data_IF_562926478485
#
_entry.id   IF_562926478485
#
_cell.length_a   1.000
_cell.length_b   1.000
_cell.length_c   1.000
_cell.angle_alpha   90.00
_cell.angle_beta   90.00
_cell.angle_gamma   90.00
#
_symmetry.space_group_name_H-M   'P 1'
#
loop_
_entity.id
_entity.type
_entity.pdbx_description
1 polymer ?
#
# COMPACT_ATOMS: atom_id res chain seq x y z
N UNK A 1 -30.32 5.08 -3.30
CA UNK A 1 -29.83 3.51 -3.13
C UNK A 1 -28.57 3.53 -2.53
N UNK A 2 -27.77 4.29 -2.85
CA UNK A 2 -26.38 4.56 -2.08
C UNK A 2 -26.78 5.11 -0.74
N UNK A 3 -27.35 6.48 -0.79
CA UNK A 3 -27.81 7.26 0.28
C UNK A 3 -28.53 6.16 1.57
N UNK A 4 -29.44 5.09 1.23
CA UNK A 4 -30.15 4.57 1.83
C UNK A 4 -28.98 3.46 2.81
N UNK A 5 -27.74 2.93 1.50
CA UNK A 5 -27.35 1.67 2.47
C UNK A 5 -26.02 2.78 3.00
N UNK A 6 -25.80 3.86 3.08
CA UNK A 6 -25.04 4.81 4.21
C UNK A 6 -25.85 4.88 5.29
N UNK A 7 -26.89 5.16 5.53
CA UNK A 7 -27.35 5.71 6.17
C UNK A 7 -28.25 4.12 7.25
N UNK A 8 -27.91 3.21 6.40
CA UNK A 8 -28.29 1.57 7.49
C UNK A 8 -26.62 1.27 8.16
N UNK A 9 -25.54 1.83 7.41
CA UNK A 9 -24.34 1.48 8.40
C UNK A 9 -24.34 2.08 8.77
N UNK A 10 -24.63 3.15 9.25
CA UNK A 10 -24.24 4.55 10.60
C UNK A 10 -25.17 4.19 11.22
N UNK A 11 -26.44 3.78 11.16
CA UNK A 11 -27.37 3.36 12.36
C UNK A 11 -27.00 1.85 13.15
N UNK A 12 -25.99 1.14 12.63
CA UNK A 12 -25.38 0.00 12.94
C UNK A 12 -23.61 0.83 13.82
N UNK A 13 -23.14 1.54 14.11
CA UNK A 13 -22.40 1.86 14.72
C UNK A 13 -22.99 2.33 16.04
N UNK A 14 -22.29 1.97 16.81
CA UNK A 14 -22.64 2.04 18.08
C UNK A 14 -23.12 3.68 18.60
N UNK A 15 -24.07 4.27 19.24
CA UNK A 15 -24.25 5.64 19.69
C UNK A 15 -24.19 6.60 18.59
N UNK A 16 -24.01 6.27 17.19
CA UNK A 16 -24.63 7.01 16.11
C UNK A 16 -26.23 7.34 15.80
N UNK A 17 -26.61 7.95 15.01
CA UNK A 17 -27.99 8.28 14.53
C UNK A 17 -27.65 9.13 13.56
N UNK A 18 -28.83 8.71 12.43
CA UNK A 18 -28.77 9.11 11.01
C UNK A 18 -29.03 10.64 10.99
N UNK A 19 -30.12 11.01 12.05
CA UNK A 19 -30.45 12.20 12.08
C UNK A 19 -29.61 13.29 12.73
N UNK A 20 -28.16 12.77 13.41
CA UNK A 20 -27.28 14.05 13.87
C UNK A 20 -26.06 13.94 12.80
N UNK A 21 -25.88 12.45 12.24
CA UNK A 21 -24.76 12.47 10.90
C UNK A 21 -25.20 13.44 10.51
N UNK A 22 -23.74 14.33 9.56
CA UNK A 22 -23.86 15.19 8.64
C UNK A 22 -22.53 14.02 7.62
N UNK A 23 -22.90 13.61 6.63
CA UNK A 23 -22.21 13.02 6.05
C UNK A 23 -21.85 13.49 4.53
N UNK A 24 -20.52 13.50 4.30
CA UNK A 24 -19.80 13.89 2.71
C UNK A 24 -19.18 12.63 2.48
N UNK A 25 -19.14 12.68 1.07
CA UNK A 25 -17.65 11.70 0.44
C UNK A 25 -16.65 12.39 0.36
N UNK A 26 -15.87 11.50 0.70
CA UNK A 26 -14.75 11.88 0.57
C UNK A 26 -13.89 10.85 -0.90
N UNK A 27 -12.86 12.03 -2.09
CA UNK A 27 -12.87 11.67 -2.55
C UNK A 27 -11.15 11.50 -2.68
N UNK A 28 -11.25 9.88 -3.61
CA UNK A 28 -10.07 8.64 -3.68
C UNK A 28 -10.48 7.38 -3.04
N UNK A 29 -9.34 6.88 -3.59
CA UNK A 29 -9.65 5.33 -3.93
C UNK A 29 -10.54 4.97 -4.56
N UNK A 30 -9.53 3.68 -5.58
CA UNK A 30 -9.93 2.95 -6.76
C UNK A 30 -11.00 1.73 -6.34
N UNK A 31 -10.53 1.27 -4.71
CA UNK A 31 -11.32 -0.12 -4.20
C UNK A 31 -12.38 -0.17 -3.27
N UNK A 32 -12.37 1.53 -2.57
CA UNK A 32 -13.04 1.50 -1.37
C UNK A 32 -14.24 2.67 -1.93
N UNK A 33 -14.67 2.88 -0.84
CA UNK A 33 -15.65 3.99 -0.96
C UNK A 33 -15.29 4.58 0.50
N UNK A 34 -15.28 6.08 0.84
CA UNK A 34 -14.95 6.68 2.26
C UNK A 34 -15.89 7.89 2.14
N UNK A 35 -15.98 8.20 3.29
CA UNK A 35 -17.38 9.28 3.55
C UNK A 35 -16.74 9.71 4.83
N UNK A 36 -16.55 11.21 4.82
CA UNK A 36 -16.49 11.85 6.23
C UNK A 36 -17.94 11.49 7.05
N UNK A 37 -17.78 11.45 8.22
CA UNK A 37 -19.06 11.64 8.79
C UNK A 37 -18.51 12.62 9.85
N UNK A 38 -19.71 13.29 10.26
CA UNK A 38 -19.33 14.36 11.67
C UNK A 38 -20.86 14.31 12.63
N UNK A 39 -20.85 14.13 13.59
CA UNK A 39 -21.19 13.64 14.00
C UNK A 39 -21.12 14.18 15.90
N UNK A 40 -21.74 14.72 16.66
CA UNK A 40 -21.92 15.47 17.79
C UNK A 40 -20.15 15.97 17.85
N UNK A 41 -20.25 16.95 17.37
CA UNK A 41 -18.99 17.49 16.98
C UNK A 41 -17.94 17.04 16.60
N UNK A 42 -17.61 15.52 16.82
CA UNK A 42 -16.52 15.22 16.18
C UNK A 42 -16.61 14.51 14.74
N UNK A 43 -14.84 14.11 14.15
CA UNK A 43 -15.03 13.98 12.52
C UNK A 43 -14.66 12.24 12.58
N UNK A 44 -15.05 11.70 12.15
CA UNK A 44 -14.75 10.06 11.30
C UNK A 44 -14.70 9.98 10.02
N UNK A 45 -13.35 9.07 9.43
CA UNK A 45 -14.26 8.49 8.37
C UNK A 45 -15.18 6.93 8.45
N UNK A 46 -15.91 6.93 7.67
CA UNK A 46 -16.09 5.84 7.26
C UNK A 46 -16.16 5.21 6.00
N UNK A 47 -15.69 4.33 5.97
CA UNK A 47 -14.69 3.20 4.53
C UNK A 47 -15.69 1.85 4.73
N UNK A 48 -16.37 1.80 3.41
CA UNK A 48 -17.03 0.70 2.99
C UNK A 48 -16.26 0.26 1.96
N UNK A 49 -16.11 -1.47 1.88
CA UNK A 49 -15.29 -1.70 1.17
C UNK A 49 -16.09 -2.22 -0.54
N UNK A 50 -14.86 -2.11 -1.52
CA UNK A 50 -15.81 -2.54 -2.77
C UNK A 50 -15.74 -4.07 -2.83
N UNK A 51 -16.62 -4.37 -4.12
CA UNK A 51 -16.52 -5.57 -4.46
C UNK A 51 -15.97 -6.15 -4.77
N UNK A 52 -15.57 -7.44 -4.42
CA UNK A 52 -14.98 -8.66 -5.07
C UNK A 52 -13.61 -8.41 -4.67
N UNK A 53 -13.27 -7.55 -3.25
CA UNK A 53 -11.51 -7.25 -2.79
C UNK A 53 -11.24 -8.12 -2.58
N UNK A 54 -11.60 -9.30 -2.01
CA UNK A 54 -11.41 -10.35 -1.92
C UNK A 54 -10.25 -11.41 -2.77
N UNK A 55 -10.63 -11.12 -4.11
CA UNK A 55 -9.52 -11.49 -5.08
C UNK A 55 -8.63 -10.75 -5.41
N UNK A 56 -8.37 -9.17 -4.74
CA UNK A 56 -6.97 -8.51 -4.62
C UNK A 56 -6.55 -9.25 -3.08
N UNK A 57 -6.97 -10.04 -3.10
CA UNK A 57 -6.28 -10.75 -1.49
C UNK A 57 -6.42 -10.04 -0.28
N UNK A 58 -7.67 -8.74 -0.08
CA UNK A 58 -7.75 -8.11 0.55
C UNK A 58 -8.47 -9.03 1.76
N UNK A 59 -8.49 -8.87 2.67
CA UNK A 59 -9.17 -9.61 4.33
C UNK A 59 -9.43 -8.39 5.18
N UNK A 60 -10.66 -8.23 5.63
CA UNK A 60 -11.66 -6.96 5.51
C UNK A 60 -11.40 -7.07 7.11
N UNK A 61 -11.54 -7.93 7.64
CA UNK A 61 -10.99 -8.38 9.59
C UNK A 61 -9.33 -7.82 9.57
N UNK A 62 -8.55 -8.78 8.93
CA UNK A 62 -7.11 -8.66 8.80
C UNK A 62 -6.84 -7.42 8.71
N UNK A 63 -7.17 -6.33 8.04
CA UNK A 63 -7.29 -4.59 7.65
C UNK A 63 -7.70 -4.26 8.98
N UNK A 64 -8.90 -4.49 9.77
CA UNK A 64 -9.17 -3.39 10.70
C UNK A 64 -8.18 -4.24 11.78
N UNK A 65 -7.61 -5.31 12.40
CA UNK A 65 -6.37 -5.69 13.29
C UNK A 65 -5.62 -4.87 12.89
N UNK A 66 -4.79 -4.86 11.64
CA UNK A 66 -3.37 -4.37 11.16
C UNK A 66 -3.71 -2.61 11.64
N UNK A 67 -4.80 -2.04 10.67
CA UNK A 67 -5.45 -0.36 11.15
C UNK A 67 -4.90 -0.43 12.57
N UNK A 68 -5.78 -1.12 13.55
CA UNK A 68 -5.71 -0.99 15.06
C UNK A 68 -4.38 -1.22 16.00
N UNK A 69 -3.38 -2.04 15.18
CA UNK A 69 -2.65 -1.99 16.15
C UNK A 69 -1.43 -1.34 15.57
N UNK A 70 -1.32 -0.64 14.50
CA UNK A 70 -0.73 -0.02 14.15
C UNK A 70 -1.24 1.81 14.48
N UNK A 71 -2.50 2.24 14.90
CA UNK A 71 -3.10 2.90 15.77
C UNK A 71 -2.40 3.14 16.97
N UNK A 72 -2.33 1.93 17.49
CA UNK A 72 -1.83 1.95 19.00
C UNK A 72 0.22 1.97 19.02
N UNK A 73 0.41 2.46 18.27
CA UNK A 73 1.80 2.61 18.06
C UNK A 73 2.14 4.31 17.42
N UNK A 74 0.96 4.49 17.10
CA UNK A 74 0.90 5.89 16.79
C UNK A 74 1.55 6.33 15.83
N UNK A 75 0.66 5.96 14.61
CA UNK A 75 1.03 6.14 13.07
C UNK A 75 -0.35 6.08 12.13
N UNK A 76 -0.99 5.54 13.07
CA UNK A 76 -2.28 5.58 11.74
C UNK A 76 -3.66 6.17 12.85
N UNK A 77 -4.87 6.41 12.00
CA UNK A 77 -6.04 6.72 12.83
C UNK A 77 -6.18 6.13 14.04
N UNK A 78 -7.35 5.97 14.87
CA UNK A 78 -7.49 5.22 15.89
C UNK A 78 -9.21 4.45 15.18
N UNK A 79 -9.10 2.90 15.32
CA UNK A 79 -10.10 2.47 14.89
C UNK A 79 -11.50 2.29 15.89
N UNK A 80 -12.84 3.09 15.48
CA UNK A 80 -13.50 3.16 17.07
C UNK A 80 -14.42 1.96 16.48
N UNK A 81 -14.84 1.27 15.36
CA UNK A 81 -15.69 0.25 14.55
C UNK A 81 -15.40 0.00 13.86
N UNK A 82 -15.15 -1.81 13.51
CA UNK A 82 -15.34 -2.70 12.44
C UNK A 82 -16.93 -3.39 12.21
N UNK A 83 -17.50 -3.37 10.84
CA UNK A 83 -18.82 -3.95 10.56
C UNK A 83 -18.47 -4.97 9.64
N UNK A 84 -18.34 -6.04 10.37
CA UNK A 84 -17.90 -7.40 9.11
C UNK A 84 -18.90 -7.33 8.03
N UNK A 85 -20.30 -7.09 8.88
CA UNK A 85 -21.59 -7.59 8.01
C UNK A 85 -21.51 -6.57 6.40
N UNK A 86 -21.05 -5.40 6.88
CA UNK A 86 -21.35 -4.31 5.82
C UNK A 86 -19.36 -3.94 5.12
N UNK A 87 -18.54 -4.92 5.65
CA UNK A 87 -17.31 -4.46 5.23
C UNK A 87 -17.19 -3.11 5.39
N UNK A 88 -17.24 -2.67 6.59
CA UNK A 88 -17.13 -1.04 6.86
C UNK A 88 -16.44 -1.29 8.08
N UNK A 89 -15.44 0.06 8.12
CA UNK A 89 -14.08 0.65 8.82
C UNK A 89 -14.70 1.80 9.63
N UNK A 90 -14.86 2.14 10.65
CA UNK A 90 -14.42 3.26 10.81
C UNK A 90 -13.84 4.04 11.72
N UNK A 91 -13.03 4.87 11.64
CA UNK A 91 -11.75 5.32 11.79
C UNK A 91 -12.08 7.30 12.55
N UNK A 92 -11.03 7.76 13.50
CA UNK A 92 -10.92 9.23 13.51
C UNK A 92 -10.58 9.45 12.24
N UNK A 93 -11.10 11.01 11.90
CA UNK A 93 -10.79 11.53 10.70
C UNK A 93 -9.30 13.02 11.04
N UNK A 94 -8.59 12.19 10.46
CA UNK A 94 -7.15 12.81 10.59
C UNK A 94 -7.60 14.44 9.85
N UNK A 95 -7.14 15.58 10.77
CA UNK A 95 -6.84 17.07 10.19
C UNK A 95 -5.64 17.24 9.91
N UNK A 96 -5.52 17.45 8.28
CA UNK A 96 -3.96 17.17 7.91
C UNK A 96 -3.79 17.66 6.60
N UNK A 97 -2.46 18.06 5.97
CA UNK A 97 -2.25 18.14 4.54
C UNK A 97 -1.92 16.87 3.97
N UNK A 98 -2.39 16.09 2.97
CA UNK A 98 -1.91 15.46 2.01
C UNK A 98 -0.17 15.46 1.74
N UNK A 99 0.38 14.07 1.75
CA UNK A 99 1.34 14.43 1.01
C UNK A 99 1.84 14.09 -0.58
N UNK A 100 2.43 15.08 -1.23
CA UNK A 100 2.86 14.76 -2.48
C UNK A 100 4.04 14.22 -2.59
N UNK A 101 4.09 13.51 -4.43
CA UNK A 101 5.37 12.66 -4.09
C UNK A 101 6.76 14.27 -4.14
N UNK A 102 6.24 15.38 -4.61
CA UNK A 102 7.39 16.72 -4.41
C UNK A 102 7.54 16.81 -2.87
N UNK A 103 6.71 16.66 -2.20
CA UNK A 103 6.97 17.11 -0.69
C UNK A 103 7.60 15.99 0.47
N UNK A 104 7.35 14.48 -0.77
CA UNK A 104 7.79 13.75 0.08
C UNK A 104 9.42 13.31 0.39
N UNK A 105 9.61 13.99 -1.34
CA UNK A 105 11.34 14.04 -1.63
C UNK A 105 12.06 15.02 -0.65
N UNK A 106 11.54 16.08 0.17
CA UNK A 106 12.07 16.75 0.89
C UNK A 106 12.97 16.32 2.14
N UNK A 107 13.72 16.42 2.70
CA UNK A 107 14.52 15.91 3.37
C UNK A 107 13.82 15.55 4.78
N UNK A 108 13.21 16.90 5.06
CA UNK A 108 12.72 17.13 6.58
C UNK A 108 11.45 16.61 6.36
N UNK A 109 10.90 16.26 5.55
CA UNK A 109 9.31 15.07 5.25
C UNK A 109 9.81 14.42 5.32
N UNK A 110 10.62 13.81 4.40
CA UNK A 110 11.18 12.28 4.23
C UNK A 110 11.39 11.85 5.74
N UNK A 111 12.15 12.12 6.36
CA UNK A 111 12.79 11.97 7.52
C UNK A 111 11.81 11.59 8.60
N UNK A 112 10.71 12.16 8.85
CA UNK A 112 9.50 11.90 9.32
C UNK A 112 8.21 10.74 8.58
N UNK A 113 8.33 10.35 7.82
CA UNK A 113 8.03 9.33 6.83
C UNK A 113 8.74 8.09 7.20
N UNK A 114 9.95 8.40 6.94
CA UNK A 114 10.59 7.19 7.59
C UNK A 114 10.80 6.96 9.15
N UNK A 115 10.29 8.04 10.21
CA UNK A 115 10.21 8.11 11.70
C UNK A 115 8.78 7.23 11.55
N UNK A 116 7.52 6.92 10.85
CA UNK A 116 6.63 6.61 11.07
C UNK A 116 6.74 4.61 10.48
N UNK A 117 7.45 4.91 9.65
CA UNK A 117 7.34 3.75 9.02
C UNK A 117 8.03 2.67 10.13
N UNK A 118 9.52 3.13 10.41
CA UNK A 118 10.60 2.51 11.42
C UNK A 118 9.56 2.21 13.01
N UNK A 119 8.47 2.80 12.72
CA UNK A 119 7.65 2.90 14.48
C UNK A 119 6.49 1.84 13.98
N UNK A 120 6.11 1.61 13.29
CA UNK A 120 5.42 0.21 12.85
C UNK A 120 6.14 -0.99 12.27
N UNK A 121 7.55 -0.70 11.95
CA UNK A 121 8.09 -2.14 11.49
C UNK A 121 8.35 -2.71 12.99
N UNK A 122 9.01 -1.63 14.15
CA UNK A 122 9.12 -2.28 15.48
C UNK A 122 8.25 -2.45 16.08
N UNK A 123 6.25 -2.36 15.88
CA UNK A 123 5.44 -2.71 16.23
C UNK A 123 5.33 -3.92 16.58
N UNK A 124 4.19 -4.26 17.11
CA UNK A 124 3.34 -6.05 17.03
C UNK A 124 3.33 -6.69 16.04
N UNK A 125 3.45 -8.11 15.93
CA UNK A 125 3.07 -8.84 14.63
C UNK A 125 2.01 -8.45 14.50
N UNK A 126 1.60 -7.92 12.90
CA UNK A 126 0.76 -7.94 11.86
C UNK A 126 0.17 -9.61 11.44
N UNK A 127 -1.40 -9.98 11.55
CA UNK A 127 -2.02 -10.99 10.92
C UNK A 127 -1.42 -10.91 9.65
N UNK A 128 -1.49 -11.86 9.26
CA UNK A 128 -1.01 -12.49 7.53
C UNK A 128 0.30 -12.46 7.01
N UNK A 129 0.64 -12.66 6.23
CA UNK A 129 1.62 -12.69 5.37
C UNK A 129 1.76 -12.06 3.82
N UNK A 130 2.63 -11.29 3.41
CA UNK A 130 2.91 -10.64 2.11
C UNK A 130 3.74 -10.62 1.36
N UNK A 131 4.09 -11.34 0.19
CA UNK A 131 5.18 -11.26 -0.72
C UNK A 131 5.10 -10.29 -2.09
N UNK A 132 5.42 -9.69 -2.77
CA UNK A 132 5.39 -9.11 -3.65
C UNK A 132 5.49 -10.09 -4.81
N UNK A 133 6.17 -11.32 -5.30
CA UNK A 133 6.44 -12.49 -6.05
C UNK A 133 5.05 -13.43 -6.41
N UNK A 134 4.68 -13.70 -4.63
CA UNK A 134 3.49 -14.61 -4.40
C UNK A 134 2.34 -13.94 -4.81
N UNK A 135 1.86 -12.57 -4.53
CA UNK A 135 1.23 -11.68 -5.01
C UNK A 135 0.80 -11.38 -6.81
N UNK A 136 1.86 -11.14 -7.27
CA UNK A 136 2.23 -10.97 -8.99
C UNK A 136 1.47 -12.47 -9.19
N UNK A 137 2.28 -13.71 -8.88
CA UNK A 137 1.96 -14.94 -9.41
C UNK A 137 0.21 -15.56 -9.23
N UNK A 138 -0.55 -15.00 -8.18
CA UNK A 138 -1.54 -14.85 -7.54
C UNK A 138 -2.59 -14.27 -8.94
N UNK A 139 -2.00 -13.19 -8.60
CA UNK A 139 -2.74 -11.80 -9.83
C UNK A 139 -2.64 -12.28 -11.61
N UNK A 140 -1.57 -12.69 -11.78
CA UNK A 140 -1.60 -13.44 -13.07
C UNK A 140 -2.72 -14.54 -13.26
N UNK A 141 -2.62 -15.62 -12.25
CA UNK A 141 -3.58 -16.88 -12.11
C UNK A 141 -4.79 -16.79 -12.64
N UNK A 142 -4.97 -15.46 -11.44
CA UNK A 142 -6.49 -15.22 -11.31
C UNK A 142 -7.23 -14.18 -12.63
N UNK A 143 -6.32 -13.41 -13.31
CA UNK A 143 -6.54 -12.55 -14.25
C UNK A 143 -6.64 -13.89 -15.48
N UNK A 144 -5.16 -14.88 -15.79
CA UNK A 144 -5.73 -15.45 -16.58
C UNK A 144 -7.54 -16.20 -16.88
N UNK A 145 -7.84 -16.75 -15.47
CA UNK A 145 -9.11 -17.36 -14.83
C UNK A 145 -10.71 -16.18 -15.26
N UNK A 146 -10.07 -14.80 -15.61
CA UNK A 146 -11.08 -13.87 -15.94
C UNK A 146 -10.76 -13.37 -17.46
N UNK A 147 -10.20 -14.82 -18.43
CA UNK A 147 -9.72 -13.88 -19.37
C UNK A 147 -8.91 -12.76 -20.16
N UNK A 148 -7.93 -12.14 -19.08
CA UNK A 148 -7.01 -11.32 -19.26
C UNK A 148 -5.90 -12.08 -20.18
N UNK A 149 -5.69 -11.70 -21.48
CA UNK A 149 -4.63 -11.25 -22.05
C UNK A 149 -3.49 -10.29 -21.70
N UNK A 150 -2.38 -10.86 -21.52
CA UNK A 150 -0.80 -10.63 -21.43
C UNK A 150 0.05 -10.18 -22.80
N UNK A 151 1.16 -9.29 -22.74
CA UNK A 151 1.40 -8.91 -23.77
C UNK A 151 2.66 -10.56 -23.70
N UNK A 152 3.33 -10.41 -25.04
CA UNK A 152 4.33 -11.31 -25.53
C UNK A 152 5.61 -11.13 -24.32
N UNK A 153 6.04 -9.85 -23.87
CA UNK A 153 6.75 -9.64 -23.10
C UNK A 153 7.00 -10.79 -21.85
N UNK A 154 5.76 -11.06 -21.34
CA UNK A 154 5.54 -11.88 -19.95
C UNK A 154 6.38 -12.92 -19.85
N UNK A 155 7.07 -13.73 -20.75
CA UNK A 155 7.63 -14.66 -20.10
C UNK A 155 8.86 -14.48 -20.20
N UNK A 156 9.87 -13.15 -20.30
CA UNK A 156 11.01 -12.58 -19.77
C UNK A 156 10.74 -11.83 -18.43
N UNK A 157 9.30 -11.06 -18.54
CA UNK A 157 9.19 -10.60 -16.94
C UNK A 157 9.28 -11.64 -15.77
N UNK A 158 9.03 -12.69 -15.72
CA UNK A 158 8.52 -13.92 -15.31
C UNK A 158 10.40 -14.56 -14.83
N UNK A 159 11.16 -14.71 -15.66
CA UNK A 159 12.60 -14.61 -15.50
C UNK A 159 13.57 -13.59 -14.90
N UNK A 160 13.27 -12.04 -15.22
CA UNK A 160 13.86 -11.28 -14.40
C UNK A 160 12.99 -11.09 -12.58
N UNK A 161 11.86 -11.59 -12.86
CA UNK A 161 11.23 -11.83 -11.05
C UNK A 161 12.12 -12.86 -10.58
N UNK A 162 12.24 -14.21 -11.34
CA UNK A 162 12.55 -15.26 -10.33
C UNK A 162 14.38 -15.00 -10.35
N UNK A 163 15.06 -13.95 -10.76
CA UNK A 163 16.60 -13.67 -10.43
C UNK A 163 16.24 -12.84 -9.44
N UNK A 164 15.50 -11.95 -8.71
CA UNK A 164 15.12 -11.08 -8.29
C UNK A 164 14.58 -11.77 -6.50
N UNK A 165 14.03 -12.62 -6.92
CA UNK A 165 13.50 -13.54 -6.04
C UNK A 165 14.42 -14.50 -5.32
N UNK A 166 14.90 -14.70 -6.23
CA UNK A 166 17.18 -15.70 -6.02
C UNK A 166 17.15 -15.06 -5.08
N UNK A 167 17.82 -13.87 -6.07
CA UNK A 167 19.00 -13.25 -5.26
C UNK A 167 19.16 -12.52 -3.72
N UNK A 168 16.95 -12.33 -3.66
CA UNK A 168 17.05 -12.04 -2.69
C UNK A 168 16.90 -12.69 -1.11
N UNK A 169 16.40 -14.13 -1.73
CA UNK A 169 16.35 -15.30 -0.78
C UNK A 169 14.82 -15.03 0.39
N UNK A 170 15.32 -16.33 1.32
CA UNK A 170 14.34 -15.97 2.26
C UNK A 170 14.52 -14.97 2.96
N UNK A 171 13.61 -14.20 3.17
CA UNK A 171 13.44 -12.64 4.17
C UNK A 171 13.96 -13.13 5.59
N UNK A 172 15.14 -12.96 6.38
CA UNK A 172 15.65 -13.46 7.62
C UNK A 172 14.75 -12.84 8.78
N UNK A 173 14.56 -11.55 8.33
CA UNK A 173 13.78 -10.83 9.70
C UNK A 173 12.18 -10.50 9.11
N UNK A 174 10.92 -10.80 9.18
CA UNK A 174 9.94 -10.23 8.67
C UNK A 174 9.44 -9.39 9.70
N UNK A 175 8.84 -8.39 8.65
CA UNK A 175 8.30 -6.80 9.94
C UNK A 175 7.38 -6.62 9.62
N UNK A 176 6.13 -6.21 10.69
CA UNK A 176 4.92 -5.49 10.17
C UNK A 176 5.23 -4.68 8.96
N UNK A 177 4.21 -4.96 7.73
CA UNK A 177 4.02 -3.74 6.70
C UNK A 177 3.33 -3.38 5.84
N UNK A 178 2.72 -1.93 5.47
CA UNK A 178 2.05 -1.71 5.03
C UNK A 178 1.47 -2.08 3.78
N UNK A 179 2.38 -2.37 2.57
CA UNK A 179 2.90 -3.14 1.43
C UNK A 179 2.16 -2.05 0.28
N UNK A 180 1.31 -0.79 0.76
CA UNK A 180 1.10 0.31 -0.29
C UNK A 180 1.16 1.28 0.16
N UNK A 181 2.33 2.12 0.32
CA UNK A 181 2.93 3.38 0.10
C UNK A 181 2.56 4.30 -0.82
N UNK A 182 1.97 4.98 -1.18
CA UNK A 182 1.16 5.44 -1.78
C UNK A 182 1.33 7.06 -1.30
N UNK A 183 1.45 8.43 -2.26
CA UNK A 183 1.74 9.60 -1.65
C UNK A 183 -0.07 9.91 -0.96
N UNK A 184 -0.99 9.05 -1.49
CA UNK A 184 -2.29 9.57 -1.05
C UNK A 184 -2.38 8.82 0.70
N UNK A 185 -1.48 7.68 0.85
CA UNK A 185 -1.63 7.10 2.17
C UNK A 185 -1.23 7.97 3.23
N UNK A 186 -0.29 9.10 2.96
CA UNK A 186 -0.01 9.89 4.46
C UNK A 186 -0.39 10.94 4.73
N UNK A 187 -0.80 11.47 5.92
CA UNK A 187 -1.36 12.82 6.23
C UNK A 187 0.13 13.67 7.11
N UNK A 188 0.11 14.47 6.61
CA UNK A 188 1.08 15.37 7.87
C UNK A 188 0.13 16.51 8.34
N UNK A 189 0.59 16.11 10.12
CA UNK A 189 -0.93 17.16 10.74
C UNK A 189 -0.19 17.97 11.40
N UNK A 190 1.31 18.12 11.13
CA UNK A 190 2.33 19.19 11.39
C UNK A 190 3.22 18.67 12.60
N UNK A 191 2.66 17.51 13.54
CA UNK A 191 3.49 17.00 14.35
C UNK A 191 3.51 15.37 14.01
N UNK A 192 2.93 14.95 13.25
CA UNK A 192 2.95 13.10 12.92
C UNK A 192 2.36 13.07 11.70
N UNK A 193 3.00 12.13 10.80
CA UNK A 193 2.58 11.63 9.88
C UNK A 193 2.24 10.79 9.81
N UNK A 194 1.06 10.46 9.80
CA UNK A 194 -0.50 9.69 9.79
C UNK A 194 -0.71 8.48 8.54
N UNK A 195 -0.35 7.67 8.74
CA UNK A 195 -0.89 6.42 7.47
C UNK A 195 -1.92 5.77 7.67
N UNK A 196 -2.89 5.57 6.84
CA UNK A 196 -3.87 5.22 6.24
C UNK A 196 -3.74 4.14 4.90
N UNK A 197 -5.14 3.53 5.04
CA UNK A 197 -5.31 2.63 4.15
C UNK A 197 -4.72 0.95 4.24
N UNK A 198 -4.72 0.37 5.22
CA UNK A 198 -3.82 -0.69 5.71
C UNK A 198 -4.08 -1.92 5.33
N UNK A 199 -5.16 -2.20 4.15
CA UNK A 199 -5.97 -3.10 3.45
C UNK A 199 -4.91 -4.48 2.74
N UNK A 200 -3.85 -4.05 2.69
CA UNK A 200 -2.87 -4.80 2.18
C UNK A 200 -1.82 -5.08 3.14
N UNK A 201 -2.02 -4.57 4.28
CA UNK A 201 -1.02 -4.92 5.25
C UNK A 201 -0.64 -6.00 6.18
N UNK A 202 0.19 -6.64 5.95
CA UNK A 202 0.66 -8.17 6.52
C UNK A 202 2.68 -8.19 6.97
N UNK A 203 2.83 -9.08 7.47
CA UNK A 203 4.33 -9.56 7.88
C UNK A 203 4.83 -9.69 6.39
N UNK A 204 5.64 -9.01 5.85
CA UNK A 204 6.47 -8.81 5.13
C UNK A 204 7.68 -8.33 5.20
N UNK A 205 8.45 -8.25 3.92
CA UNK A 205 10.30 -7.66 3.73
C UNK A 205 10.17 -6.33 3.94
N UNK A 206 10.47 -5.44 4.96
CA UNK A 206 10.72 -4.07 5.00
C UNK A 206 11.08 -3.39 3.86
N UNK A 207 12.28 -4.03 3.01
CA UNK A 207 12.24 -2.70 2.31
C UNK A 207 11.29 -3.11 0.98
N UNK A 208 10.30 -4.04 0.92
CA UNK A 208 9.47 -4.01 0.11
C UNK A 208 8.84 -2.34 0.32
N UNK A 209 8.38 -2.33 1.64
CA UNK A 209 7.68 -1.01 2.13
C UNK A 209 8.60 0.05 1.54
N UNK A 210 10.04 0.16 1.57
CA UNK A 210 10.82 1.34 1.40
C UNK A 210 10.96 0.83 -0.05
N UNK A 211 11.04 -0.15 -0.60
CA UNK A 211 10.81 0.25 -2.46
C UNK A 211 9.40 0.84 -2.57
N UNK A 212 8.70 0.43 -2.47
CA UNK A 212 7.29 0.74 -2.96
C UNK A 212 6.74 2.08 -2.53
N UNK A 213 7.70 2.71 -1.44
CA UNK A 213 7.37 4.22 -1.06
C UNK A 213 8.28 4.78 -2.16
N UNK A 214 9.78 4.45 -1.98
CA UNK A 214 10.78 4.48 -3.04
C UNK A 214 10.37 5.15 -4.48
N UNK A 215 9.56 4.10 -5.06
CA UNK A 215 9.14 4.00 -6.39
C UNK A 215 7.49 5.40 -7.34
N UNK A 216 7.23 4.77 -5.82
CA UNK A 216 5.70 5.50 -6.04
C UNK A 216 6.28 7.12 -5.78
N UNK A 217 6.88 7.64 -4.82
CA UNK A 217 7.56 9.21 -5.13
C UNK A 217 8.30 9.15 -5.75
N UNK A 218 8.75 8.13 -7.23
CA UNK A 218 9.58 8.84 -8.02
C UNK A 218 11.11 9.64 -7.20
N UNK A 219 11.47 8.75 -5.91
CA UNK A 219 12.81 9.14 -5.32
C UNK A 219 14.10 8.74 -6.40
N UNK A 220 14.91 9.68 -6.61
CA UNK A 220 16.30 9.60 -7.48
C UNK A 220 16.97 8.47 -6.70
N UNK A 221 18.80 8.47 -6.75
CA UNK A 221 19.36 7.65 -5.47
C UNK A 221 19.72 7.99 -4.78
N UNK A 222 19.95 9.76 -4.92
CA UNK A 222 20.57 10.17 -3.65
C UNK A 222 19.48 10.35 -2.37
N UNK A 223 18.06 10.21 -3.29
CA UNK A 223 16.68 10.34 -1.65
C UNK A 223 16.97 8.75 -1.54
N UNK A 224 17.05 8.32 -2.20
CA UNK A 224 16.63 6.98 -1.81
C UNK A 224 17.93 6.09 -0.15
N UNK A 225 19.20 6.87 -1.06
CA UNK A 225 20.35 6.36 0.39
C UNK A 225 19.78 7.46 1.37
N UNK A 226 19.11 8.32 1.35
CA UNK A 226 19.08 9.40 2.28
C UNK A 226 17.74 8.66 3.31
N UNK A 227 16.45 7.61 2.33
CA UNK A 227 15.73 7.00 2.97
C UNK A 227 16.41 5.94 3.76
N UNK A 228 17.70 5.29 3.32
CA UNK A 228 18.01 4.10 4.07
C UNK A 228 18.67 4.24 5.31
N UNK A 229 19.38 5.86 4.86
CA UNK A 229 20.41 6.23 6.04
C UNK A 229 19.25 6.74 7.01
N UNK A 230 17.90 7.43 7.10
CA UNK A 230 17.48 7.85 7.81
C UNK A 230 16.44 6.25 8.45
N UNK A 231 16.62 5.16 7.76
CA UNK A 231 15.72 3.99 8.40
C UNK A 231 17.10 2.91 9.30
N UNK A 232 17.57 3.10 8.59
CA UNK A 232 19.29 2.02 8.96
C UNK A 232 19.93 2.92 9.83
N UNK A 233 20.57 3.99 9.69
CA UNK A 233 21.92 5.26 10.51
C UNK A 233 22.53 4.91 9.36
N UNK A 234 23.32 3.38 8.78
CA UNK A 234 24.02 3.28 7.89
C UNK A 234 23.39 2.89 6.57
N UNK A 235 24.36 3.05 5.65
CA UNK A 235 24.20 2.80 4.24
C UNK A 235 24.74 1.74 3.85
N UNK A 236 24.51 0.05 3.71
CA UNK A 236 25.53 -0.93 3.01
C UNK A 236 24.61 -0.97 1.21
N UNK A 237 26.29 -1.25 0.62
CA UNK A 237 25.49 -1.72 -0.83
C UNK A 237 24.55 -2.77 -0.99
N UNK A 238 24.19 -3.72 0.13
CA UNK A 238 23.28 -4.64 -0.07
C UNK A 238 22.09 -3.96 0.04
N UNK A 239 22.06 -3.08 1.32
CA UNK A 239 20.54 -2.21 1.93
C UNK A 239 20.13 -1.40 0.12
N UNK A 240 20.97 -0.77 -0.88
CA UNK A 240 20.92 -0.01 -1.98
C UNK A 240 20.48 -1.37 -2.56
N UNK A 241 21.36 -2.29 -2.87
CA UNK A 241 20.34 -3.32 -4.39
C UNK A 241 19.85 -3.84 -3.45
N UNK A 242 19.02 -4.33 -2.55
CA UNK A 242 17.90 -4.45 -2.04
C UNK A 242 16.81 -3.73 -1.94
N UNK A 243 16.69 -2.44 -1.63
CA UNK A 243 15.57 -1.08 -2.21
C UNK A 243 15.58 -1.35 -3.07
N UNK A 244 16.46 -1.43 -4.59
CA UNK A 244 16.21 -0.72 -6.30
C UNK A 244 15.59 -2.21 -6.22
N UNK A 245 16.07 -3.64 -5.81
CA UNK A 245 15.15 -4.92 -6.24
C UNK A 245 13.80 -4.91 -5.82
N UNK A 246 13.69 -4.07 -4.67
CA UNK A 246 12.04 -4.31 -4.36
C UNK A 246 11.02 -3.15 -5.24
N UNK A 247 12.01 -1.85 -5.40
CA UNK A 247 11.11 -0.88 -6.22
C UNK A 247 10.86 -1.58 -7.78
N UNK A 248 11.36 -2.40 -7.83
CA UNK A 248 11.12 -3.66 -9.62
C UNK A 248 9.93 -4.27 -8.84
N UNK A 249 10.16 -5.20 -7.95
CA UNK A 249 8.88 -5.83 -7.28
C UNK A 249 8.07 -5.00 -7.36
N UNK A 250 7.77 -4.30 -6.41
CA UNK A 250 6.67 -3.15 -6.13
C UNK A 250 5.87 -2.55 -7.77
N UNK A 251 6.95 -2.29 -9.03
CA UNK A 251 6.20 -2.46 -10.34
C UNK A 251 5.52 -3.73 -10.74
N UNK A 252 6.14 -4.71 -10.14
CA UNK A 252 5.38 -5.60 -10.89
C UNK A 252 4.03 -6.20 -10.15
N UNK A 253 3.96 -6.17 -9.16
CA UNK A 253 2.79 -5.97 -8.35
C UNK A 253 1.58 -5.08 -8.78
N UNK A 254 1.92 -3.93 -8.89
CA UNK A 254 1.27 -3.05 -9.39
C UNK A 254 0.26 -3.10 -10.76
N UNK A 255 1.83 -3.80 -11.93
CA UNK A 255 1.20 -3.89 -12.77
C UNK A 255 0.30 -5.42 -13.03
N UNK A 256 0.56 -6.18 -11.96
CA UNK A 256 -0.16 -7.33 -12.20
C UNK A 256 -1.62 -7.19 -11.12
N UNK A 257 -1.52 -6.13 -10.40
CA UNK A 257 -2.61 -5.16 -9.91
C UNK A 257 -4.00 -4.92 -10.92
N UNK A 258 -2.92 -4.04 -12.15
CA UNK A 258 -3.77 -3.67 -12.91
C UNK A 258 -4.50 -4.42 -13.67
N UNK A 259 -3.53 -5.14 -14.28
CA UNK A 259 -4.06 -6.45 -14.98
C UNK A 259 -5.10 -7.33 -14.82
N UNK A 260 -4.87 -7.88 -13.35
CA UNK A 260 -6.01 -8.52 -12.62
C UNK A 260 -7.53 -7.57 -12.67
N UNK A 261 -7.58 -6.35 -12.43
CA UNK A 261 -8.48 -5.31 -12.64
C UNK A 261 -9.22 -5.00 -13.69
N UNK A 262 -8.75 -5.39 -14.67
CA UNK A 262 -8.80 -5.32 -16.32
C UNK A 262 -9.78 -6.55 -16.15
N UNK A 263 -9.80 -7.32 -15.97
CA UNK A 263 -10.93 -8.82 -15.84
C UNK A 263 -11.81 -8.68 -14.48
N UNK A 264 -11.75 -7.83 -13.46
CA UNK A 264 -12.88 -7.66 -12.81
C UNK A 264 -13.01 -6.71 -12.00
N UNK A 265 -13.02 -5.55 -12.81
CA UNK A 265 -13.88 -4.50 -12.14
C UNK A 265 -14.49 -3.62 -12.79
N UNK A 266 -15.41 -3.05 -12.35
CA UNK A 266 -16.76 -2.34 -13.20
C UNK A 266 -16.24 -0.63 -13.12
N UNK A 267 -15.32 -0.08 -12.58
CA UNK A 267 -15.08 0.74 -12.06
C UNK A 267 -14.78 1.82 -13.81
N UNK A 268 -14.80 2.55 -13.86
CA UNK A 268 -14.41 3.45 -15.15
C UNK A 268 -12.92 3.79 -14.90
N UNK A 269 -11.75 3.30 -15.07
CA UNK A 269 -10.92 3.67 -14.93
C UNK A 269 -10.05 2.79 -15.89
N UNK A 270 -9.01 3.41 -16.58
CA UNK A 270 -7.89 2.41 -17.47
C UNK A 270 -6.61 1.60 -16.60
N UNK A 271 -7.59 0.28 -16.15
CA UNK A 271 -6.10 -0.17 -15.77
C UNK A 271 -5.51 -0.86 -16.81
N UNK A 272 -6.06 -0.91 -18.10
CA UNK A 272 -4.94 -0.98 -18.83
C UNK A 272 -3.83 -0.70 -19.22
N UNK A 273 -4.17 0.80 -19.29
CA UNK A 273 -2.74 1.77 -19.54
C UNK A 273 -2.15 1.79 -18.18
N UNK A 274 -2.73 1.65 -16.63
CA UNK A 274 -2.30 1.64 -15.61
C UNK A 274 -0.73 -0.07 -15.38
N UNK A 275 -1.71 -0.79 -16.26
CA UNK A 275 -1.10 -1.99 -15.66
C UNK A 275 0.25 -1.69 -16.52
N UNK A 276 0.15 -1.07 -18.31
CA UNK A 276 1.33 -1.22 -18.92
C UNK A 276 2.07 -0.47 -18.62
N UNK A 277 1.86 0.77 -17.92
CA UNK A 277 2.83 1.77 -17.26
C UNK A 277 3.92 1.02 -16.55
N UNK A 278 3.35 0.68 -15.17
CA UNK A 278 4.10 -0.14 -14.42
C UNK A 278 4.82 -1.18 -15.20
N UNK A 279 4.29 -2.41 -16.12
CA UNK A 279 5.32 -3.34 -16.44
C UNK A 279 6.48 -2.49 -17.12
N UNK A 280 5.73 -1.56 -17.94
CA UNK A 280 7.31 -0.84 -18.78
C UNK A 280 8.09 0.09 -17.91
N UNK A 281 7.41 0.10 -17.22
CA UNK A 281 8.66 1.42 -16.25
C UNK A 281 9.51 -0.09 -15.61
N UNK A 282 8.78 -1.28 -15.49
CA UNK A 282 9.59 -2.15 -14.54
C UNK A 282 10.96 -2.73 -15.46
N UNK A 283 10.86 -3.14 -16.85
CA UNK A 283 11.24 -3.67 -18.17
C UNK A 283 12.47 -2.37 -18.19
N UNK A 284 12.02 -1.08 -18.19
CA UNK A 284 12.99 -0.10 -18.81
C UNK A 284 13.98 0.10 -17.54
N UNK A 285 13.50 -0.23 -16.44
CA UNK A 285 14.26 0.01 -14.99
C UNK A 285 15.09 -0.94 -15.09
N UNK A 286 15.31 -2.20 -15.26
CA UNK A 286 16.00 -3.02 -15.15
C UNK A 286 17.30 -3.02 -16.86
N UNK A 287 16.72 -2.77 -17.60
CA UNK A 287 17.34 -2.20 -19.19
C UNK A 287 18.51 -1.53 -18.62
N UNK A 288 17.87 -0.06 -17.87
CA UNK A 288 18.52 1.17 -17.73
C UNK A 288 19.63 1.22 -16.32
N UNK A 289 19.22 0.05 -15.70
CA UNK A 289 20.24 0.13 -14.23
C UNK A 289 21.33 -0.67 -14.23
N UNK A 290 22.35 -1.08 -13.20
CA UNK A 290 22.74 -1.55 -13.00
C UNK A 290 22.28 -2.83 -11.98
N UNK A 291 21.39 -3.43 -13.13
CA UNK A 291 20.27 -4.60 -12.15
C UNK A 291 21.36 -5.96 -11.95
N UNK A 292 22.40 -6.27 -12.40
CA UNK A 292 23.47 -7.01 -12.87
C UNK A 292 24.43 -6.77 -11.41
N UNK A 293 24.78 -5.79 -11.27
CA UNK A 293 25.05 -4.99 -9.76
C UNK A 293 24.60 -5.69 -8.69
N UNK A 294 22.80 -5.32 -9.07
CA UNK A 294 22.27 -5.47 -7.51
C UNK A 294 22.13 -6.49 -7.09
N UNK A 295 21.94 -7.75 -8.40
CA UNK A 295 21.74 -8.69 -8.04
C UNK A 295 23.21 -9.33 -7.22
N UNK A 296 24.33 -9.21 -7.36
CA UNK A 296 25.31 -9.43 -6.88
C UNK A 296 25.67 -8.74 -5.87
N UNK A 297 25.87 -7.74 -5.63
CA UNK A 297 25.80 -7.08 -4.66
C UNK A 297 24.68 -7.33 -2.51
N UNK A 298 23.70 -8.57 -3.64
CA UNK A 298 22.72 -8.83 -2.67
C UNK A 298 23.39 -10.41 -2.18
N UNK A 299 24.34 -10.61 -2.91
CA UNK A 299 24.80 -12.16 -2.56
C UNK A 299 26.25 -12.38 -2.22
N UNK A 300 26.75 -11.21 -1.82
CA UNK A 300 28.55 -11.15 -1.55
C UNK A 300 28.80 -10.06 -0.95
#
# INVERSE_FOLDING_TARGET
>A
MMEQHIAHIISQVPGWSVERAVVAPLQGGITNQNYRVDIDGASFVLRVGGKGTHLLGIDRERESICSTLASRVGVAPAVLHFLPGEDALVTHFITGTPITPESAAQPEILQRIVASIRRYHAGPDFPGAFSPFVTVRTYHRLALQHGVAFPDTLPRVFVLMARIEEALGAVQQLKPCHNDLLASNFIDDGDTIWIIDWEYAGMGDPFFDLGNFAINQSLDNERCELLLQYYFGEVRRADVAHLHLMRLGSDLRESFWGFLQMGISQLDFDYKEYAHHHLNRFLHNVENSPFDHWIKDIQG
#
